data_IF_960431493415
#
_entry.id   IF_960431493415
#
_cell.length_a   1.000
_cell.length_b   1.000
_cell.length_c   1.000
_cell.angle_alpha   90.00
_cell.angle_beta   90.00
_cell.angle_gamma   90.00
#
_symmetry.space_group_name_H-M   'P 1'
#
loop_
_entity.id
_entity.type
_entity.pdbx_description
1 polymer ?
#
# COMPACT_ATOMS: atom_id res chain seq x y z
N UNK A 1 16.23 -4.31 7.40
CA UNK A 1 14.71 -4.10 7.25
C UNK A 1 13.94 -3.33 8.01
N UNK A 2 12.99 -2.55 7.18
CA UNK A 2 12.38 -1.44 7.97
C UNK A 2 11.27 -2.05 9.33
N UNK A 3 11.18 -3.60 9.39
CA UNK A 3 10.11 -4.40 10.34
C UNK A 3 8.33 -3.91 9.86
N UNK A 4 8.17 -3.53 8.68
CA UNK A 4 6.53 -3.44 7.95
C UNK A 4 6.13 -4.53 7.97
N UNK A 5 5.09 -4.65 7.68
CA UNK A 5 4.41 -5.75 7.11
C UNK A 5 4.20 -5.57 5.37
N UNK A 6 4.08 -5.82 4.50
CA UNK A 6 3.81 -5.68 3.34
C UNK A 6 2.38 -6.02 2.88
N UNK A 7 1.31 -4.91 2.61
CA UNK A 7 0.16 -4.99 2.77
C UNK A 7 -0.48 -4.43 1.15
N UNK A 8 -0.38 -5.86 0.32
CA UNK A 8 -0.41 -5.23 -0.99
C UNK A 8 -1.99 -5.49 -1.13
N UNK A 9 -2.37 -4.30 -2.26
CA UNK A 9 -4.02 -4.25 -2.03
C UNK A 9 -4.13 -4.19 -4.00
N UNK A 10 -5.49 -5.47 -4.04
CA UNK A 10 -5.58 -5.54 -5.50
C UNK A 10 -6.44 -3.79 -5.88
N UNK A 11 -5.73 -3.95 -7.39
CA UNK A 11 -6.30 -2.77 -7.92
C UNK A 11 -7.74 -2.60 -8.47
N UNK A 12 -8.71 -3.85 -8.47
CA UNK A 12 -9.37 -4.12 -8.97
C UNK A 12 -10.73 -3.97 -8.07
N UNK A 13 -10.31 -3.56 -6.69
CA UNK A 13 -11.04 -3.59 -5.35
C UNK A 13 -11.97 -1.95 -5.94
N UNK A 14 -13.40 -1.73 -5.00
CA UNK A 14 -13.83 -0.16 -5.06
C UNK A 14 -13.33 0.16 -3.87
N UNK A 15 -13.75 1.32 -3.27
CA UNK A 15 -13.72 2.56 -2.42
C UNK A 15 -13.67 2.35 -0.80
N UNK A 16 -14.62 1.51 -0.79
CA UNK A 16 -15.45 1.17 -0.02
C UNK A 16 -14.85 -0.55 0.73
N UNK A 17 -14.46 -1.66 -0.16
CA UNK A 17 -13.79 -2.84 0.73
C UNK A 17 -11.97 -2.01 0.84
N UNK A 18 -11.66 -1.02 0.10
CA UNK A 18 -10.09 -0.59 0.28
C UNK A 18 -10.10 0.26 1.34
N UNK A 19 -11.12 0.85 1.94
CA UNK A 19 -11.12 1.73 3.14
C UNK A 19 -11.21 0.89 4.66
N UNK A 20 -11.70 -0.41 3.94
CA UNK A 20 -12.05 -1.50 5.18
C UNK A 20 -11.00 -1.88 5.01
N UNK A 21 -10.29 -2.57 3.96
CA UNK A 21 -8.83 -2.89 4.29
C UNK A 21 -7.99 -1.86 4.84
N UNK A 22 -8.08 -0.88 4.39
CA UNK A 22 -6.81 0.52 5.67
C UNK A 22 -6.77 0.35 6.84
N UNK A 23 -8.29 0.50 7.35
CA UNK A 23 -8.89 0.31 8.80
C UNK A 23 -8.35 -0.86 9.60
N UNK A 24 -9.15 -2.15 8.89
CA UNK A 24 -8.61 -3.19 9.46
C UNK A 24 -7.18 -3.69 9.72
N UNK A 25 -6.34 -3.13 8.34
CA UNK A 25 -4.80 -3.17 8.98
C UNK A 25 -3.96 -2.33 9.53
N UNK A 26 -4.49 -1.24 10.39
CA UNK A 26 -4.16 -0.02 11.04
C UNK A 26 -3.36 0.43 10.07
N UNK A 27 -3.43 0.51 8.64
CA UNK A 27 -2.37 1.10 7.41
C UNK A 27 -1.33 2.41 8.10
N UNK A 28 -0.48 2.64 7.84
CA UNK A 28 0.52 3.81 8.43
C UNK A 28 1.17 4.30 6.99
N UNK A 29 1.82 3.30 6.14
CA UNK A 29 1.95 4.23 4.74
C UNK A 29 1.40 3.18 3.38
N UNK A 30 0.97 4.50 2.40
CA UNK A 30 0.09 3.74 1.12
C UNK A 30 1.14 4.40 0.43
N UNK A 31 1.37 3.25 -0.45
CA UNK A 31 2.12 3.84 -1.68
C UNK A 31 0.81 4.01 -3.10
N UNK A 32 0.61 4.62 -3.40
CA UNK A 32 -0.15 4.48 -4.85
C UNK A 32 0.16 5.04 -6.34
N UNK A 33 0.04 4.27 -6.88
CA UNK A 33 0.34 4.62 -8.51
C UNK A 33 -0.87 5.83 -8.49
N UNK A 34 -0.52 6.83 -9.34
CA UNK A 34 -1.42 7.98 -9.83
C UNK A 34 -2.57 7.46 -10.59
N UNK A 35 -2.39 6.51 -11.44
CA UNK A 35 -3.52 5.74 -12.28
C UNK A 35 -4.62 5.04 -11.23
N UNK A 36 -4.30 4.85 -9.82
CA UNK A 36 -5.61 4.78 -8.99
C UNK A 36 -5.82 5.77 -8.08
N UNK A 37 -5.45 6.83 -8.28
CA UNK A 37 -5.64 8.02 -7.09
C UNK A 37 -7.07 8.17 -6.83
N UNK A 38 -7.99 8.25 -7.99
CA UNK A 38 -9.60 8.62 -7.75
C UNK A 38 -9.82 7.15 -6.60
N UNK A 39 -9.75 5.93 -7.11
CA UNK A 39 -10.21 5.40 -6.00
C UNK A 39 -9.89 5.07 -4.27
N UNK A 40 -8.52 5.81 -4.67
CA UNK A 40 -7.70 5.61 -2.94
C UNK A 40 -7.96 6.78 -2.50
N UNK A 41 -8.34 7.96 -3.12
CA UNK A 41 -8.91 9.17 -2.70
C UNK A 41 -10.47 9.23 -1.99
N UNK A 42 -11.13 8.47 -2.96
CA UNK A 42 -12.85 7.62 -1.97
C UNK A 42 -12.60 7.14 -0.76
N UNK A 43 -11.49 5.87 -0.83
CA UNK A 43 -11.13 4.92 0.39
C UNK A 43 -10.69 6.07 1.21
N UNK A 44 -9.79 6.79 1.25
CA UNK A 44 -9.15 7.42 2.52
C UNK A 44 -10.18 8.41 2.60
N UNK A 45 -10.99 9.06 2.50
CA UNK A 45 -12.48 9.66 2.95
C UNK A 45 -13.25 8.78 3.51
N UNK A 46 -13.60 7.89 3.10
CA UNK A 46 -14.34 7.00 3.86
C UNK A 46 -13.49 5.32 5.59
N UNK A 47 -11.65 5.87 4.91
CA UNK A 47 -11.24 5.29 6.09
C UNK A 47 -11.03 6.18 7.37
N UNK A 48 -10.93 5.14 8.72
CA UNK A 48 -10.48 6.52 9.58
C UNK A 48 -9.17 6.05 9.68
N UNK A 49 -8.61 5.32 9.18
CA UNK A 49 -6.90 5.35 9.31
C UNK A 49 -6.42 6.87 8.28
N UNK A 50 -5.07 7.25 8.50
CA UNK A 50 -4.77 8.56 8.30
C UNK A 50 -3.22 8.21 7.59
N UNK A 51 -2.68 7.02 6.95
CA UNK A 51 -1.50 6.85 6.61
C UNK A 51 -0.80 7.69 5.52
N UNK A 52 0.98 7.78 5.91
CA UNK A 52 1.70 8.66 4.90
C UNK A 52 1.50 7.91 3.47
N UNK A 53 0.71 9.22 2.87
CA UNK A 53 0.38 8.52 1.38
C UNK A 53 1.90 9.09 0.24
N UNK A 54 2.21 8.32 -0.69
CA UNK A 54 3.02 8.22 -1.26
C UNK A 54 2.53 7.78 -2.44
N UNK A 55 2.64 9.09 -3.45
CA UNK A 55 2.51 9.10 -4.56
C UNK A 55 3.50 8.34 -5.97
N UNK A 56 3.15 7.19 -6.59
CA UNK A 56 3.96 6.70 -7.98
C UNK A 56 3.63 7.56 -8.88
N UNK A 57 4.85 7.98 -9.37
CA UNK A 57 4.62 8.87 -10.98
C UNK A 57 5.33 7.46 -12.24
N UNK A 58 4.09 6.95 -12.37
CA UNK A 58 5.06 6.05 -13.31
C UNK A 58 5.41 6.87 -15.00
N UNK A 59 7.27 6.57 -14.88
CA UNK A 59 7.32 7.09 -15.81
C UNK A 59 6.97 6.75 -17.28
N UNK A 60 6.96 5.48 -17.33
CA UNK A 60 6.63 4.23 -18.68
C UNK A 60 5.09 4.84 -18.52
N UNK A 61 3.99 5.57 -17.91
CA UNK A 61 2.57 5.63 -18.06
C UNK A 61 2.88 7.04 -19.37
N UNK A 62 2.62 6.20 -20.31
CA UNK A 62 1.99 7.21 -21.94
C UNK A 62 1.51 8.23 -21.48
N UNK A 63 2.08 9.35 -22.10
CA UNK A 63 0.78 10.49 -22.08
C UNK A 63 -0.32 10.53 -22.90
N UNK A 64 -0.35 9.57 -23.94
CA UNK A 64 -1.45 9.20 -24.64
C UNK A 64 -1.97 7.85 -24.58
N UNK A 65 -1.72 7.40 -23.23
CA UNK A 65 -2.79 6.57 -22.74
C UNK A 65 -4.36 6.75 -22.62
N UNK A 66 -5.05 5.59 -22.69
CA UNK A 66 -6.15 5.85 -22.99
C UNK A 66 -6.78 6.17 -21.80
N UNK A 67 -6.54 6.68 -20.59
CA UNK A 67 -6.71 7.05 -19.77
C UNK A 67 -5.72 8.13 -18.79
N UNK A 68 -6.00 9.09 -18.25
CA UNK A 68 -5.49 10.04 -18.18
C UNK A 68 -4.78 9.88 -16.83
N UNK A 69 -3.47 9.88 -16.67
CA UNK A 69 -2.70 10.14 -15.12
C UNK A 69 -3.97 10.61 -13.74
N UNK A 70 -4.17 10.56 -13.25
CA UNK A 70 -4.97 11.10 -12.07
C UNK A 70 -3.95 12.01 -11.00
N UNK A 71 -4.82 12.61 -10.95
CA UNK A 71 -3.97 13.22 -9.74
C UNK A 71 -3.21 13.21 -8.54
N UNK A 72 -2.20 13.73 -8.03
CA UNK A 72 -1.17 13.56 -6.70
C UNK A 72 -2.64 13.76 -5.38
N UNK A 73 -2.08 12.73 -4.83
CA UNK A 73 -3.22 12.70 -3.31
C UNK A 73 -2.01 12.70 -2.17
N UNK A 74 -1.03 12.24 -2.29
CA UNK A 74 0.24 12.78 -1.50
C UNK A 74 0.86 13.65 -1.47
N UNK A 75 1.46 13.77 -0.41
CA UNK A 75 2.59 15.15 -0.37
C UNK A 75 4.34 14.73 -0.52
N UNK A 76 4.04 13.47 -1.08
CA UNK A 76 5.35 12.93 -1.51
C UNK A 76 5.35 12.37 -3.07
N UNK A 77 6.29 12.24 -3.50
CA UNK A 77 6.65 11.58 -4.78
C UNK A 77 7.73 10.43 -4.41
N UNK A 78 7.05 9.30 -4.92
CA UNK A 78 7.94 7.83 -4.68
C UNK A 78 9.62 7.71 -4.95
N UNK A 79 9.95 8.91 -6.18
CA UNK A 79 11.66 8.85 -6.69
C UNK A 79 12.29 9.62 -5.59
N UNK A 80 11.26 10.89 -5.48
CA UNK A 80 12.06 12.07 -4.03
C UNK A 80 12.23 11.66 -3.14
N UNK A 81 11.32 10.77 -2.68
CA UNK A 81 10.84 10.04 -1.10
C UNK A 81 12.35 8.73 -0.86
N UNK A 82 12.51 7.82 -2.05
CA UNK A 82 13.18 6.88 -1.67
C UNK A 82 14.79 7.48 -2.37
N UNK A 83 14.88 9.07 -2.87
CA UNK A 83 16.34 9.93 -2.96
C UNK A 83 16.81 10.08 -1.72
N UNK A 84 15.74 10.47 -1.09
CA UNK A 84 15.88 10.81 0.59
C UNK A 84 16.37 9.62 1.80
N UNK A 85 16.55 8.44 0.75
CA UNK A 85 16.99 7.66 1.82
C UNK A 85 18.36 7.39 2.09
N UNK A 86 19.05 7.22 3.68
CA UNK A 86 19.99 6.89 3.85
C UNK A 86 20.37 5.19 3.64
N UNK A 87 21.17 5.79 2.58
CA UNK A 87 21.92 4.97 1.89
C UNK A 87 23.12 4.19 2.81
N UNK A 88 23.47 3.87 4.01
CA UNK A 88 24.18 3.89 5.48
C UNK A 88 23.24 3.52 6.34
N UNK A 89 22.13 3.31 6.05
CA UNK A 89 20.69 2.68 6.64
C UNK A 89 21.49 1.08 7.67
N UNK A 90 21.74 0.97 8.30
CA UNK A 90 21.97 -0.30 9.21
C UNK A 90 20.59 -1.30 9.32
N UNK A 91 20.63 -1.99 8.42
CA UNK A 91 19.21 -2.74 7.94
C UNK A 91 19.41 -4.06 8.81
N UNK A 92 18.73 -4.80 9.59
CA UNK A 92 18.82 -6.38 10.02
C UNK A 92 18.19 -7.17 9.46
N UNK A 93 18.43 -8.08 10.04
CA UNK A 93 17.20 -9.20 9.91
C UNK A 93 15.56 -8.95 10.92
N UNK A 94 14.75 -9.92 10.37
CA UNK A 94 13.81 -9.59 11.54
C UNK A 94 14.56 -10.27 12.54
N UNK A 95 13.59 -10.35 14.23
CA UNK A 95 14.17 -10.41 15.15
C UNK A 95 13.80 -12.00 15.47
N UNK A 96 12.42 -12.43 14.99
CA UNK A 96 11.75 -13.51 14.57
C UNK A 96 11.78 -14.17 13.17
N UNK A 97 11.77 -15.54 13.01
CA UNK A 97 11.37 -15.85 11.71
C UNK A 97 9.79 -15.87 11.89
N UNK A 98 9.08 -16.11 12.42
CA UNK A 98 7.60 -15.80 13.10
C UNK A 98 7.09 -14.22 13.18
N UNK A 99 7.94 -13.37 13.24
CA UNK A 99 7.62 -12.00 12.55
C UNK A 99 6.65 -11.98 11.54
N UNK A 100 5.59 -11.01 11.45
CA UNK A 100 5.12 -10.98 10.20
C UNK A 100 5.41 -10.04 9.01
N UNK A 101 5.51 -10.67 7.91
CA UNK A 101 6.10 -10.08 6.67
C UNK A 101 5.37 -9.62 5.61
N UNK A 102 3.67 -9.83 5.35
CA UNK A 102 3.06 -9.42 4.40
C UNK A 102 1.54 -10.08 5.23
N UNK A 103 0.70 -8.59 4.73
CA UNK A 103 -0.78 -9.31 4.80
C UNK A 103 -1.86 -9.10 3.57
N UNK A 104 -2.33 -10.06 3.42
CA UNK A 104 -2.58 -10.24 2.00
C UNK A 104 -4.22 -10.19 2.29
N UNK A 105 -5.36 -9.98 1.21
CA UNK A 105 -7.02 -10.39 1.74
C UNK A 105 -7.30 -10.86 1.15
N UNK A 106 -8.45 -11.66 1.32
CA UNK A 106 -9.08 -12.10 0.47
C UNK A 106 -10.55 -12.38 0.73
N UNK A 107 -11.21 -12.03 -0.20
CA UNK A 107 -12.64 -12.44 -0.68
C UNK A 107 -13.36 -13.67 0.05
N UNK A 108 -13.94 -13.64 0.97
CA UNK A 108 -14.96 -14.86 1.13
C UNK A 108 -16.27 -14.93 0.29
N UNK A 109 -16.68 -16.22 0.90
CA UNK A 109 -18.47 -16.08 0.03
C UNK A 109 -19.42 -14.83 0.46
N UNK A 110 -18.93 -14.81 2.00
CA UNK A 110 -20.34 -14.05 2.60
C UNK A 110 -18.93 -13.28 3.67
N UNK A 111 -19.71 -11.78 3.62
CA UNK A 111 -19.34 -10.92 5.10
C UNK A 111 -17.89 -10.15 4.30
N UNK A 112 -17.26 -9.14 5.40
CA UNK A 112 -15.93 -8.76 4.53
C UNK A 112 -15.05 -9.61 4.69
N UNK A 113 -13.45 -9.14 3.76
CA UNK A 113 -12.55 -9.48 3.44
C UNK A 113 -12.01 -9.74 4.66
N UNK A 114 -10.84 -11.41 4.32
CA UNK A 114 -9.79 -11.74 5.76
C UNK A 114 -8.80 -11.58 5.59
N UNK A 115 -8.04 -11.01 6.90
CA UNK A 115 -6.59 -10.89 6.66
C UNK A 115 -6.21 -12.21 6.42
N UNK A 116 -4.87 -12.08 5.61
CA UNK A 116 -4.12 -13.51 5.93
C UNK A 116 -2.91 -13.17 5.95
N UNK A 117 -1.94 -13.55 7.65
CA UNK A 117 -0.77 -12.84 7.30
C UNK A 117 0.26 -13.88 7.67
N UNK A 118 1.34 -13.32 6.94
CA UNK A 118 2.37 -14.40 6.60
C UNK A 118 3.64 -14.35 7.48
N UNK A 119 4.05 -14.83 8.12
CA UNK A 119 5.39 -14.58 9.20
C UNK A 119 6.79 -15.15 7.76
N UNK A 120 7.91 -14.54 8.30
CA UNK A 120 8.92 -14.53 7.37
C UNK A 120 9.42 -15.82 7.05
N UNK A 121 9.27 -17.19 7.61
CA UNK A 121 9.46 -18.37 7.81
C UNK A 121 8.28 -18.89 7.10
N UNK A 122 7.52 -18.04 6.85
CA UNK A 122 6.32 -19.21 5.83
C UNK A 122 6.22 -18.58 4.55
N UNK A 123 6.77 -17.54 4.08
CA UNK A 123 6.71 -16.91 2.98
C UNK A 123 7.92 -17.61 2.34
N UNK A 124 8.97 -18.28 2.73
CA UNK A 124 10.33 -18.48 2.32
C UNK A 124 9.60 -19.80 1.22
#
# INVERSE_FOLDING_TARGET
MTRAVLHSLNTRLDAAVIAFQLDHADTKVLIVDREFSGAVREALSLAKAKPLVIDYDDPDYAADAPYPKGERIGTLDYEDFVAGGDVAFAWSMPDDEWDAISLNYTSGTTGNPKGVVYHHRGAA
#
